data_IF_690403092539
#
_entry.id   IF_690403092539
#
_cell.length_a   1.000
_cell.length_b   1.000
_cell.length_c   1.000
_cell.angle_alpha   90.00
_cell.angle_beta   90.00
_cell.angle_gamma   90.00
#
_symmetry.space_group_name_H-M   'P 1'
#
loop_
_entity.id
_entity.type
_entity.pdbx_description
1 polymer ?
#
# COMPACT_ATOMS: atom_id res chain seq x y z
N UNK A 1 -2.17 13.29 1.09
CA UNK A 1 -1.61 12.22 -0.08
C UNK A 1 -2.63 11.31 0.22
N UNK A 2 -3.01 10.78 1.37
CA UNK A 2 -3.16 9.13 1.90
C UNK A 2 -5.49 9.70 1.84
N UNK A 3 -5.83 10.76 1.94
CA UNK A 3 -7.02 10.80 1.62
C UNK A 3 -7.37 10.72 0.59
N UNK A 4 -7.03 11.28 -0.53
CA UNK A 4 -6.69 11.67 -2.16
C UNK A 4 -7.27 10.35 -2.18
N UNK A 5 -5.92 9.42 -1.98
CA UNK A 5 -5.52 7.65 -2.98
C UNK A 5 -7.27 7.26 -2.37
N UNK A 6 -7.71 7.31 -1.31
CA UNK A 6 -9.10 6.64 -0.43
C UNK A 6 -10.20 7.18 -1.62
N UNK A 7 -10.26 8.71 -1.74
CA UNK A 7 -10.96 9.02 -2.60
C UNK A 7 -11.24 8.23 -4.13
N UNK A 8 -9.99 7.94 -4.58
CA UNK A 8 -10.03 7.16 -5.74
C UNK A 8 -10.11 5.57 -5.94
N UNK A 9 -9.64 4.82 -4.73
CA UNK A 9 -10.23 3.89 -4.57
C UNK A 9 -12.26 3.36 -3.65
N UNK A 10 -12.68 4.53 -3.80
CA UNK A 10 -14.23 4.84 -3.77
C UNK A 10 -15.35 3.66 -4.16
N UNK A 11 -14.56 3.73 -6.00
CA UNK A 11 -15.22 2.79 -6.38
C UNK A 11 -15.45 1.35 -6.35
N UNK A 12 -14.00 1.36 -6.23
CA UNK A 12 -13.49 -0.42 -5.75
C UNK A 12 -14.02 -0.73 -4.52
N UNK A 13 -14.42 -0.14 -3.47
CA UNK A 13 -15.10 0.25 -2.61
C UNK A 13 -16.59 -0.56 -1.97
N UNK A 14 -17.09 0.19 -3.40
CA UNK A 14 -18.70 0.56 -3.41
C UNK A 14 -18.87 -0.61 -4.30
N UNK A 15 -18.09 -1.10 -5.13
CA UNK A 15 -18.20 -2.04 -6.05
C UNK A 15 -17.71 -3.82 -5.21
N UNK A 16 -17.34 -4.00 -3.72
CA UNK A 16 -16.90 -4.45 -2.71
C UNK A 16 -15.61 -5.52 -3.38
N UNK A 17 -15.20 -5.09 -4.15
CA UNK A 17 -13.93 -5.67 -4.79
C UNK A 17 -12.29 -5.36 -3.56
N UNK A 18 -12.31 -4.44 -2.80
CA UNK A 18 -11.72 -4.16 -1.37
C UNK A 18 -12.54 -3.40 -0.23
N UNK A 19 -12.18 -3.96 1.07
CA UNK A 19 -12.44 -3.47 1.99
C UNK A 19 -11.27 -3.04 2.72
N UNK A 20 -11.39 -1.87 3.02
CA UNK A 20 -10.21 -0.82 3.51
C UNK A 20 -9.70 0.00 4.96
N UNK A 21 -8.69 -0.55 5.45
CA UNK A 21 -7.97 0.07 7.30
C UNK A 21 -7.29 0.94 6.87
N UNK A 22 -6.61 1.31 7.83
CA UNK A 22 -5.55 1.97 7.98
C UNK A 22 -5.29 2.56 9.61
N UNK A 23 -4.12 2.96 10.32
CA UNK A 23 -3.51 3.20 11.45
C UNK A 23 -4.48 4.75 11.91
N UNK A 24 -5.09 5.58 10.94
CA UNK A 24 -5.96 6.56 11.67
C UNK A 24 -7.27 6.32 12.12
N UNK A 25 -7.52 5.26 11.72
CA UNK A 25 -8.93 4.28 11.91
C UNK A 25 -8.69 3.91 13.71
N UNK A 26 -7.57 4.03 14.27
CA UNK A 26 -7.27 3.27 15.35
C UNK A 26 -7.75 4.58 16.14
N UNK A 27 -8.87 4.31 17.59
CA UNK A 27 -9.83 5.17 18.21
C UNK A 27 -8.67 5.62 19.30
N UNK A 28 -8.98 7.32 19.77
CA UNK A 28 -8.35 7.23 21.40
C UNK A 28 -8.34 6.39 22.37
N UNK A 29 -6.89 5.83 22.65
CA UNK A 29 -6.75 4.78 23.97
C UNK A 29 -7.11 3.16 23.67
N UNK A 30 -6.85 2.95 22.00
CA UNK A 30 -6.17 1.90 21.56
C UNK A 30 -4.79 1.47 21.35
N UNK A 31 -4.35 0.68 21.68
CA UNK A 31 -3.05 0.11 21.75
C UNK A 31 -2.69 0.37 19.92
N UNK A 32 -2.14 0.86 19.44
CA UNK A 32 -1.74 1.14 18.26
C UNK A 32 -1.07 0.22 17.47
N UNK A 33 0.11 -0.42 18.24
CA UNK A 33 0.77 -1.56 17.22
C UNK A 33 0.11 -2.81 17.12
N UNK A 34 -1.31 -2.68 18.07
CA UNK A 34 -1.83 -4.04 18.51
C UNK A 34 -3.03 -4.27 17.26
N UNK A 35 -3.57 -3.53 16.69
CA UNK A 35 -4.45 -2.82 15.82
C UNK A 35 -3.53 -3.58 14.28
N UNK A 36 -2.58 -2.25 14.21
CA UNK A 36 -1.63 -2.80 12.68
C UNK A 36 -1.44 -4.09 12.70
N UNK A 37 -0.68 -4.59 13.72
CA UNK A 37 -0.81 -6.32 13.19
C UNK A 37 -1.77 -6.84 13.08
N UNK A 38 -2.84 -6.79 13.18
CA UNK A 38 -4.38 -7.31 13.62
C UNK A 38 -4.08 -7.44 11.41
N UNK A 39 -4.24 -5.74 11.59
CA UNK A 39 -4.67 -5.66 9.87
C UNK A 39 -3.79 -6.01 8.76
N UNK A 40 -2.38 -6.11 9.12
CA UNK A 40 -1.22 -6.24 8.77
C UNK A 40 -1.39 -8.15 8.66
N UNK A 41 -2.10 -8.55 9.46
CA UNK A 41 -1.93 -10.13 9.17
C UNK A 41 -3.05 -10.62 8.15
N UNK A 42 -3.95 -9.80 8.69
CA UNK A 42 -5.30 -10.11 7.72
C UNK A 42 -5.76 -9.69 6.48
N UNK A 43 -4.69 -8.45 5.99
CA UNK A 43 -5.10 -7.91 5.34
C UNK A 43 -4.31 -9.00 3.30
N UNK A 44 -5.27 -8.92 2.14
CA UNK A 44 -4.61 -9.40 1.33
C UNK A 44 -4.15 -8.69 -0.16
N UNK A 45 -4.05 -7.18 0.40
CA UNK A 45 -2.73 -6.24 -0.08
C UNK A 45 -2.54 -5.68 1.04
N UNK A 46 -1.69 -4.79 0.78
CA UNK A 46 -0.39 -4.04 1.62
C UNK A 46 -0.31 -3.27 0.71
N UNK A 47 -0.59 -1.87 0.84
CA UNK A 47 0.18 -0.62 0.56
C UNK A 47 1.14 -0.12 1.24
N UNK A 48 2.43 0.14 0.33
CA UNK A 48 3.51 0.96 1.01
C UNK A 48 3.63 2.08 0.53
N UNK A 49 3.81 2.93 1.61
CA UNK A 49 3.45 4.51 0.64
C UNK A 49 4.42 5.02 0.65
N UNK A 50 5.24 5.30 -0.33
CA UNK A 50 6.79 5.42 -0.43
C UNK A 50 7.45 6.67 -0.60
N UNK A 51 7.70 7.46 0.36
CA UNK A 51 8.54 8.85 0.48
C UNK A 51 9.83 8.98 1.00
N UNK A 52 10.60 10.33 1.55
CA UNK A 52 11.29 10.31 2.05
C UNK A 52 11.38 9.94 3.57
N UNK A 53 10.00 10.22 3.81
CA UNK A 53 9.75 10.10 5.44
C UNK A 53 8.98 8.64 5.72
N UNK A 54 9.01 8.03 4.95
CA UNK A 54 8.38 6.61 4.86
C UNK A 54 10.15 5.75 4.85
N UNK A 55 11.02 6.25 4.06
CA UNK A 55 12.25 5.40 3.97
C UNK A 55 13.46 5.98 5.41
N UNK A 56 12.97 7.15 6.09
CA UNK A 56 13.73 8.13 7.14
C UNK A 56 12.85 7.27 8.37
N UNK A 57 11.64 6.45 8.06
CA UNK A 57 11.35 6.28 9.45
C UNK A 57 12.07 4.72 9.88
N UNK A 58 12.36 4.20 11.19
CA UNK A 58 12.88 2.57 11.62
C UNK A 58 13.02 1.36 10.38
N UNK A 59 11.94 2.04 9.03
CA UNK A 59 11.19 0.99 8.04
C UNK A 59 12.19 -0.18 7.83
N UNK A 60 13.47 -0.46 7.68
CA UNK A 60 14.40 -1.52 7.35
C UNK A 60 14.49 -2.39 8.70
N UNK A 61 13.80 -1.95 9.45
CA UNK A 61 14.09 -2.99 10.81
C UNK A 61 13.07 -2.58 11.68
N UNK A 62 11.98 -2.41 10.29
CA UNK A 62 10.29 -2.56 11.41
C UNK A 62 9.78 -4.24 11.50
N UNK A 63 9.11 -4.44 12.62
CA UNK A 63 8.70 -5.71 13.03
C UNK A 63 7.52 -5.88 11.53
N UNK A 64 6.41 -4.67 11.24
CA UNK A 64 5.65 -4.62 10.60
C UNK A 64 5.98 -4.84 8.80
N UNK A 65 6.91 -4.09 8.43
CA UNK A 65 8.15 -4.10 6.95
C UNK A 65 8.02 -5.90 6.91
N UNK A 66 8.49 -6.36 8.08
CA UNK A 66 9.43 -7.81 7.56
C UNK A 66 8.20 -8.42 7.60
N UNK A 67 6.93 -8.49 8.40
CA UNK A 67 6.04 -9.37 8.41
C UNK A 67 5.46 -9.20 6.88
N UNK A 68 4.97 -7.91 6.32
CA UNK A 68 4.20 -7.79 5.00
C UNK A 68 4.71 -8.35 3.67
N UNK A 69 6.75 -8.69 4.05
CA UNK A 69 6.81 -9.15 3.00
C UNK A 69 7.33 -10.43 3.48
N UNK A 70 7.10 -10.95 4.74
CA UNK A 70 7.11 -12.56 4.76
C UNK A 70 5.52 -12.94 4.43
N UNK A 71 4.87 -12.47 4.04
CA UNK A 71 3.03 -12.71 4.28
C UNK A 71 3.21 -12.67 2.65
N UNK A 72 3.97 -11.55 2.07
CA UNK A 72 3.97 -11.50 0.07
C UNK A 72 4.56 -12.79 -0.31
N UNK A 73 6.22 -13.27 0.49
CA UNK A 73 6.86 -14.36 0.07
C UNK A 73 5.87 -15.53 0.14
N UNK A 74 5.45 -15.44 1.20
CA UNK A 74 4.34 -17.04 1.58
C UNK A 74 2.95 -17.41 0.54
N UNK A 75 3.27 -15.97 -0.60
CA UNK A 75 1.76 -15.81 -0.93
C UNK A 75 0.30 -14.94 -0.25
N UNK A 76 0.29 -15.09 0.88
CA UNK A 76 -0.59 -15.13 1.74
C UNK A 76 -1.10 -13.32 1.40
N UNK A 77 -0.28 -12.36 1.04
CA UNK A 77 -1.11 -10.88 0.86
C UNK A 77 -0.11 -10.65 -0.12
N UNK A 78 -0.56 -9.52 -1.35
CA UNK A 78 -0.02 -8.72 -2.42
C UNK A 78 0.69 -7.60 -2.10
N UNK A 79 1.66 -7.44 -1.50
CA UNK A 79 2.64 -6.40 -0.94
C UNK A 79 2.73 -5.04 -2.44
N UNK A 80 2.42 -4.01 -2.24
CA UNK A 80 2.32 -2.85 -3.71
C UNK A 80 2.79 -1.65 -3.04
N UNK A 81 4.01 -1.59 -3.33
CA UNK A 81 4.99 -0.12 -3.25
C UNK A 81 3.59 0.67 -4.22
N UNK A 82 3.82 2.21 -3.18
CA UNK A 82 3.37 2.73 -3.95
C UNK A 82 3.95 4.58 -3.71
N UNK A 83 4.57 4.46 -5.27
CA UNK A 83 5.70 5.62 -4.98
C UNK A 83 5.35 7.42 -4.75
N UNK A 84 5.08 7.38 -3.53
CA UNK A 84 4.42 9.51 -3.48
C UNK A 84 5.68 10.00 -3.90
N UNK A 85 6.63 10.03 -3.40
CA UNK A 85 7.90 10.99 -4.07
C UNK A 85 9.44 10.35 -4.08
N UNK A 86 10.27 10.96 -4.75
CA UNK A 86 11.39 10.67 -5.22
C UNK A 86 12.13 10.42 -3.78
N UNK A 87 12.51 9.03 -3.83
CA UNK A 87 13.59 8.53 -3.22
C UNK A 87 14.21 7.58 -3.26
N UNK A 88 15.71 6.85 -3.05
CA UNK A 88 15.66 5.55 -3.16
C UNK A 88 15.26 4.45 -2.35
N UNK A 89 14.68 3.79 -3.14
CA UNK A 89 13.84 2.57 -2.73
C UNK A 89 14.39 1.42 -3.31
N UNK A 90 15.03 1.33 -4.22
CA UNK A 90 15.10 0.21 -5.46
C UNK A 90 16.12 -1.23 -4.21
N UNK A 91 17.14 -0.94 -3.25
CA UNK A 91 17.71 -1.62 -2.69
C UNK A 91 17.02 -1.96 -1.49
N UNK A 92 16.04 -1.24 -1.16
CA UNK A 92 14.61 -1.94 0.11
C UNK A 92 14.41 -3.33 -0.10
N UNK A 93 13.88 -3.88 0.73
CA UNK A 93 13.30 -5.43 0.63
C UNK A 93 12.23 -5.44 -0.45
N UNK A 94 11.20 -4.57 -0.59
CA UNK A 94 10.53 -4.43 -1.51
C UNK A 94 10.45 -3.92 -2.53
N UNK A 95 11.97 -3.27 -2.82
CA UNK A 95 12.60 -2.85 -3.76
C UNK A 95 12.58 -3.61 -5.39
N UNK A 96 12.49 -5.18 -5.16
CA UNK A 96 12.08 -6.08 -6.51
C UNK A 96 10.63 -6.19 -7.19
N UNK A 97 9.88 -5.60 -6.06
CA UNK A 97 8.18 -5.62 -6.10
C UNK A 97 8.30 -4.49 -7.00
N UNK A 98 6.33 -4.95 -8.49
CA UNK A 98 6.44 -3.73 -9.09
C UNK A 98 5.72 -2.85 -8.44
N UNK A 99 5.98 -1.59 -8.79
CA UNK A 99 5.67 -0.12 -8.26
C UNK A 99 4.19 0.11 -8.95
N UNK A 100 3.38 0.95 -8.24
CA UNK A 100 2.32 2.44 -8.63
C UNK A 100 2.63 3.80 -8.01
N UNK A 101 2.55 4.45 -8.75
CA UNK A 101 2.21 4.48 -10.42
C UNK A 101 2.44 3.47 -11.46
N UNK A 102 1.99 3.40 -12.60
CA UNK A 102 2.59 2.98 -13.77
C UNK A 102 4.06 3.74 -14.28
N UNK A 103 5.02 2.71 -14.68
CA UNK A 103 6.75 3.40 -14.95
C UNK A 103 6.92 3.27 -13.21
N UNK A 104 6.83 3.43 -11.93
CA UNK A 104 6.89 4.06 -10.81
C UNK A 104 7.52 5.44 -11.10
N UNK A 105 6.45 6.19 -11.64
CA UNK A 105 6.91 7.65 -11.23
C UNK A 105 6.00 8.20 -10.30
N UNK A 106 6.92 9.05 -9.39
CA UNK A 106 6.31 9.28 -8.24
C UNK A 106 5.13 10.52 -8.13
N UNK A 107 3.83 9.84 -7.21
CA UNK A 107 2.49 11.28 -7.62
C UNK A 107 2.73 12.41 -7.62
N UNK A 108 3.88 12.81 -6.64
CA UNK A 108 4.34 14.18 -6.81
C UNK A 108 4.79 14.82 -8.13
N UNK A 109 5.14 14.24 -9.16
CA UNK A 109 5.99 14.39 -9.77
C UNK A 109 4.64 14.41 -11.38
N UNK A 110 3.33 14.19 -11.07
CA UNK A 110 2.60 13.88 -12.07
C UNK A 110 1.96 15.25 -12.02
N UNK A 111 2.14 16.10 -12.89
CA UNK A 111 1.11 17.38 -13.15
C UNK A 111 -0.21 17.85 -12.74
N UNK A 112 -0.45 16.29 -12.88
CA UNK A 112 -2.46 16.12 -11.95
C UNK A 112 -2.30 14.64 -11.00
N UNK A 113 -1.99 15.14 -10.06
CA UNK A 113 -2.58 14.01 -8.54
C UNK A 113 -3.48 13.20 -8.73
N UNK A 114 -4.95 13.55 -9.35
CA UNK A 114 -5.58 12.63 -9.95
C UNK A 114 -5.59 11.61 -10.83
N UNK A 115 -4.53 11.94 -12.09
CA UNK A 115 -4.36 11.17 -12.57
C UNK A 115 -3.53 9.88 -11.86
N UNK A 116 -2.09 10.42 -11.46
CA UNK A 116 -1.44 9.28 -10.75
C UNK A 116 -2.35 8.58 -10.03
N UNK A 117 -2.90 9.00 -8.98
CA UNK A 117 -4.06 8.29 -8.19
C UNK A 117 -5.20 7.44 -9.07
N UNK A 118 -5.39 7.81 -9.97
CA UNK A 118 -6.50 6.92 -11.17
C UNK A 118 -5.33 5.65 -11.72
N UNK A 119 -4.31 5.78 -12.01
CA UNK A 119 -3.07 4.70 -12.52
C UNK A 119 -3.17 4.10 -10.91
N UNK A 120 -2.85 4.27 -9.97
CA UNK A 120 -2.54 3.41 -8.73
C UNK A 120 -3.82 2.62 -8.51
N UNK A 121 -4.61 3.43 -8.37
CA UNK A 121 -6.42 2.81 -8.50
C UNK A 121 -6.95 1.80 -9.29
N UNK A 122 -6.63 1.94 -10.53
CA UNK A 122 -6.40 0.71 -11.61
C UNK A 122 -5.67 -0.68 -11.26
N UNK A 123 -4.18 0.15 -10.89
CA UNK A 123 -3.15 -0.84 -10.59
C UNK A 123 -3.84 -2.63 -9.69
N UNK A 124 -4.28 -1.69 -8.58
CA UNK A 124 -5.10 -2.15 -7.33
C UNK A 124 -6.14 -2.71 -7.85
N UNK A 125 -7.07 -2.52 -8.72
CA UNK A 125 -8.39 -3.18 -9.34
C UNK A 125 -7.67 -4.33 -9.83
N UNK A 126 -6.57 -4.43 -10.32
CA UNK A 126 -6.11 -5.49 -11.18
C UNK A 126 -5.37 -6.61 -10.33
N UNK A 127 -4.91 -6.52 -9.32
CA UNK A 127 -4.20 -6.99 -8.34
C UNK A 127 -5.89 -7.74 -7.42
N UNK A 128 -6.45 -7.13 -6.93
CA UNK A 128 -8.02 -7.59 -6.33
C UNK A 128 -8.24 -8.35 -7.13
N UNK A 129 -8.45 -8.16 -8.52
CA UNK A 129 -9.40 -9.44 -9.20
C UNK A 129 -8.66 -10.67 -9.38
N UNK A 130 -6.92 -10.25 -9.41
CA UNK A 130 -6.37 -11.92 -9.82
C UNK A 130 -6.26 -12.56 -8.16
N UNK A 131 -6.32 -11.90 -7.19
CA UNK A 131 -6.28 -12.58 -5.75
C UNK A 131 -8.16 -13.26 -5.80
N UNK A 132 -9.11 -12.41 -6.33
CA UNK A 132 -10.81 -13.55 -5.92
C UNK A 132 -10.46 -14.35 -7.25
N UNK A 133 -10.06 -14.26 -8.49
CA UNK A 133 -9.69 -15.56 -9.13
C UNK A 133 -8.95 -16.38 -8.83
N UNK A 134 -7.91 -16.47 -8.13
CA UNK A 134 -7.13 -17.16 -7.24
C UNK A 134 -7.51 -18.17 -6.53
N UNK A 135 -8.95 -17.99 -5.38
CA UNK A 135 -10.07 -18.70 -4.79
C UNK A 135 -10.82 -19.38 -4.94
#
# INVERSE_FOLDING_TARGET
MRVQLEKHLSSLKREGVITDWHDRKIGAGKEWENEIDIHLNTSHIILLLISPSFMSSNYCWDVELKRAMERHQAQEARVIPVIIEFVDWINAPFGRLQALPEGARPVKEWGNYNKAFLSVAKGIRIVAKELLEDL
#
